data_IF_848179816585
#
_entry.id   IF_848179816585
#
_cell.length_a   1.000
_cell.length_b   1.000
_cell.length_c   1.000
_cell.angle_alpha   90.00
_cell.angle_beta   90.00
_cell.angle_gamma   90.00
#
_symmetry.space_group_name_H-M   'P 1'
#
loop_
_entity.id
_entity.type
_entity.pdbx_description
1 polymer ?
#
# COMPACT_ATOMS: atom_id res chain seq x y z
N UNK A 1 9.57 9.42 15.87
CA UNK A 1 9.15 8.39 16.21
C UNK A 1 9.80 7.35 15.00
N UNK A 2 10.83 7.54 15.51
CA UNK A 2 11.76 6.27 14.43
C UNK A 2 12.44 5.58 15.51
N UNK A 3 12.23 5.84 16.83
CA UNK A 3 13.33 5.68 17.94
C UNK A 3 12.76 4.03 18.69
N UNK A 4 13.21 2.94 17.43
CA UNK A 4 12.62 1.64 18.43
C UNK A 4 14.09 1.01 18.65
N UNK A 5 14.14 0.79 19.94
CA UNK A 5 15.45 0.75 21.20
C UNK A 5 15.12 -0.75 20.98
N UNK A 6 16.65 -1.41 21.33
CA UNK A 6 16.71 -2.75 20.73
C UNK A 6 15.77 -3.68 22.32
N UNK A 7 15.26 -4.64 22.52
CA UNK A 7 14.79 -5.20 23.44
C UNK A 7 15.78 -6.21 24.28
N UNK A 8 15.84 -6.19 25.83
CA UNK A 8 16.95 -6.99 26.26
C UNK A 8 16.53 -8.70 25.58
N UNK A 9 17.29 -9.26 25.40
CA UNK A 9 16.71 -10.52 24.88
C UNK A 9 17.07 -10.64 23.64
N UNK A 10 16.72 -9.99 23.02
CA UNK A 10 16.14 -9.53 21.57
C UNK A 10 17.95 -10.22 20.52
N UNK A 11 17.86 -11.43 19.65
CA UNK A 11 18.52 -10.93 18.72
C UNK A 11 18.93 -9.23 17.40
N UNK A 12 19.45 -9.20 17.00
CA UNK A 12 19.77 -8.04 15.99
C UNK A 12 19.29 -8.53 14.74
N UNK A 13 19.08 -9.42 14.03
CA UNK A 13 18.52 -9.85 13.13
C UNK A 13 16.74 -9.46 13.25
N UNK A 14 16.11 -10.21 14.62
CA UNK A 14 14.85 -9.59 15.23
C UNK A 14 14.74 -8.27 15.08
N UNK A 15 15.67 -7.67 15.67
CA UNK A 15 15.57 -5.62 15.87
C UNK A 15 15.16 -5.50 14.37
N UNK A 16 16.07 -5.26 13.57
CA UNK A 16 15.97 -5.22 12.20
C UNK A 16 14.90 -5.16 11.57
N UNK A 17 14.40 -6.69 11.65
CA UNK A 17 13.05 -6.70 10.99
C UNK A 17 11.62 -6.37 11.79
N UNK A 18 12.26 -5.77 12.83
CA UNK A 18 10.79 -5.12 13.50
C UNK A 18 11.22 -3.37 12.92
N UNK A 19 12.31 -2.81 13.24
CA UNK A 19 12.29 -1.76 12.39
C UNK A 19 12.21 -1.18 10.80
N UNK A 20 12.50 -2.89 9.92
CA UNK A 20 12.08 -2.66 8.64
C UNK A 20 10.41 -2.29 8.28
N UNK A 21 9.43 -3.41 9.88
CA UNK A 21 8.40 -3.33 9.34
C UNK A 21 7.73 -2.11 9.82
N UNK A 22 8.08 -1.30 11.25
CA UNK A 22 7.69 -0.23 11.41
C UNK A 22 7.98 1.03 10.38
N UNK A 23 9.12 0.93 9.80
CA UNK A 23 9.20 1.35 8.77
C UNK A 23 8.33 0.96 7.23
N UNK A 24 8.28 0.44 6.71
CA UNK A 24 7.07 -0.19 5.82
C UNK A 24 5.63 0.35 6.10
N UNK A 25 5.29 -0.09 7.73
CA UNK A 25 4.07 0.48 8.07
C UNK A 25 3.65 1.69 8.09
N UNK A 26 4.60 2.49 8.71
CA UNK A 26 4.69 4.09 8.83
C UNK A 26 4.43 4.93 7.01
N UNK A 27 4.76 4.22 6.46
CA UNK A 27 4.57 5.03 5.03
C UNK A 27 5.75 5.52 4.70
N UNK A 28 6.23 6.30 5.34
CA UNK A 28 7.57 6.96 5.50
C UNK A 28 8.38 6.65 4.03
N UNK A 29 8.93 5.84 3.63
CA UNK A 29 9.78 4.79 2.92
C UNK A 29 8.87 5.65 1.48
N UNK A 30 7.64 5.40 1.50
CA UNK A 30 6.80 5.42 0.41
C UNK A 30 6.81 6.72 -0.05
N UNK A 31 6.96 7.55 1.10
CA UNK A 31 6.18 9.17 1.08
C UNK A 31 7.54 9.86 0.24
N UNK A 32 9.01 9.30 1.13
CA UNK A 32 10.27 9.54 0.47
C UNK A 32 10.50 9.73 -0.69
N UNK A 33 10.32 8.50 -1.54
CA UNK A 33 10.20 7.95 -2.63
C UNK A 33 8.94 9.11 -3.27
N UNK A 34 7.96 9.00 -3.23
CA UNK A 34 7.10 9.78 -3.88
C UNK A 34 7.37 11.29 -3.97
N UNK A 35 8.24 12.01 -3.13
CA UNK A 35 8.59 13.47 -3.07
C UNK A 35 9.90 13.39 -3.41
N UNK A 36 10.85 12.21 -4.33
CA UNK A 36 12.18 12.27 -4.30
C UNK A 36 12.26 13.38 -6.05
N UNK A 37 11.27 13.62 -6.44
CA UNK A 37 11.36 14.20 -7.85
C UNK A 37 10.17 15.15 -7.91
N UNK A 38 10.35 16.18 -8.50
CA UNK A 38 9.12 16.99 -9.29
C UNK A 38 7.57 16.58 -9.97
N UNK A 39 6.59 15.81 -9.59
CA UNK A 39 5.31 15.70 -10.43
C UNK A 39 4.39 16.47 -10.44
N UNK A 40 4.46 17.14 -11.45
CA UNK A 40 3.57 18.19 -11.86
C UNK A 40 2.16 17.85 -11.67
N UNK A 41 1.08 18.76 -11.59
CA UNK A 41 -0.14 18.22 -11.19
C UNK A 41 -0.80 17.83 -12.42
N UNK A 42 -1.55 16.89 -12.28
CA UNK A 42 -2.85 15.80 -12.72
C UNK A 42 -3.45 16.86 -13.60
N UNK A 43 -3.50 16.73 -15.09
CA UNK A 43 -4.22 17.46 -16.07
C UNK A 43 -5.68 16.61 -16.11
N UNK A 44 -6.62 17.54 -16.18
CA UNK A 44 -8.33 16.94 -16.03
C UNK A 44 -8.89 15.47 -16.94
N UNK A 45 -7.61 15.49 -18.05
CA UNK A 45 -7.94 14.36 -19.23
C UNK A 45 -7.18 13.32 -18.20
N UNK A 46 -6.13 13.36 -17.23
CA UNK A 46 -5.40 12.35 -17.02
C UNK A 46 -5.71 11.65 -15.85
N UNK A 47 -6.19 12.75 -14.68
CA UNK A 47 -7.32 12.55 -13.78
C UNK A 47 -8.82 11.67 -14.33
N UNK A 48 -9.15 11.99 -14.92
CA UNK A 48 -10.75 11.19 -16.02
C UNK A 48 -10.12 9.69 -16.48
N UNK A 49 -9.16 9.61 -17.10
CA UNK A 49 -8.75 8.37 -17.50
C UNK A 49 -8.45 7.50 -16.10
N UNK A 50 -7.74 8.27 -15.19
CA UNK A 50 -7.35 7.50 -13.55
C UNK A 50 -8.35 6.84 -13.20
N UNK A 51 -9.63 7.71 -12.89
CA UNK A 51 -10.40 7.62 -12.52
C UNK A 51 -11.56 6.43 -13.10
N UNK A 52 -11.62 6.23 -14.51
CA UNK A 52 -12.63 5.43 -15.21
C UNK A 52 -11.80 4.35 -14.76
N UNK A 53 -10.20 3.85 -15.28
CA UNK A 53 -9.07 2.93 -14.71
C UNK A 53 -9.56 2.75 -13.72
N UNK A 54 -9.97 2.91 -12.45
CA UNK A 54 -9.93 2.55 -11.14
C UNK A 54 -11.49 2.41 -10.97
N UNK A 55 -12.61 2.88 -11.60
CA UNK A 55 -13.90 2.20 -11.49
C UNK A 55 -13.87 1.14 -12.30
N UNK A 56 -13.40 0.68 -13.40
CA UNK A 56 -13.20 -0.74 -13.86
C UNK A 56 -12.81 -1.72 -13.03
N UNK A 57 -11.58 -1.39 -12.21
CA UNK A 57 -11.22 -2.93 -11.74
C UNK A 57 -11.79 -3.04 -10.31
N UNK A 58 -12.57 -1.87 -10.00
CA UNK A 58 -13.06 -2.02 -8.63
C UNK A 58 -14.73 -2.64 -9.35
N UNK A 59 -15.48 -2.77 -10.51
CA UNK A 59 -16.70 -3.10 -11.22
C UNK A 59 -16.27 -4.67 -11.17
N UNK A 60 -15.18 -5.03 -11.70
CA UNK A 60 -14.39 -6.27 -12.10
C UNK A 60 -14.39 -6.92 -10.67
N UNK A 61 -13.76 -6.69 -9.70
CA UNK A 61 -13.56 -7.23 -8.07
C UNK A 61 -14.47 -7.58 -7.63
N UNK A 62 -15.46 -6.47 -7.96
CA UNK A 62 -16.92 -6.40 -7.03
C UNK A 62 -18.10 -8.33 -7.91
N UNK A 63 -17.94 -7.99 -9.23
CA UNK A 63 -18.70 -8.75 -9.73
C UNK A 63 -17.79 -10.27 -9.47
N UNK A 64 -16.36 -10.42 -9.38
CA UNK A 64 -15.87 -11.22 -9.48
C UNK A 64 -16.20 -11.87 -7.90
N UNK A 65 -16.19 -11.24 -6.97
CA UNK A 65 -16.81 -11.39 -5.60
C UNK A 65 -18.15 -12.12 -5.29
N UNK A 66 -19.19 -11.33 -6.45
CA UNK A 66 -20.31 -11.72 -6.32
C UNK A 66 -20.49 -13.29 -6.62
N UNK A 67 -19.49 -13.67 -8.13
CA UNK A 67 -19.89 -14.86 -8.27
C UNK A 67 -18.91 -15.84 -7.71
N UNK A 68 -18.42 -15.53 -6.64
CA UNK A 68 -17.61 -16.42 -5.97
C UNK A 68 -16.21 -16.86 -6.47
N UNK A 69 -15.87 -16.23 -7.52
CA UNK A 69 -14.36 -16.52 -8.04
C UNK A 69 -13.14 -15.68 -8.10
N UNK A 70 -13.77 -15.07 -6.84
CA UNK A 70 -12.40 -13.98 -6.52
C UNK A 70 -11.04 -14.79 -5.52
N UNK A 71 -10.27 -14.47 -5.90
CA UNK A 71 -9.32 -15.58 -5.52
C UNK A 71 -9.01 -14.94 -4.07
N UNK A 72 -8.58 -16.02 -3.05
CA UNK A 72 -8.59 -15.37 -1.78
C UNK A 72 -7.73 -14.46 -1.64
N UNK A 73 -6.59 -14.66 -2.58
CA UNK A 73 -5.26 -13.39 -2.04
C UNK A 73 -5.90 -12.01 -2.25
N UNK A 74 -6.93 -12.00 -3.33
CA UNK A 74 -7.61 -10.52 -3.71
C UNK A 74 -9.03 -9.83 -2.78
N UNK A 75 -9.34 -10.91 -1.91
CA UNK A 75 -10.33 -10.76 -0.98
C UNK A 75 -9.45 -10.08 -0.17
N UNK A 76 -8.60 -10.50 0.59
CA UNK A 76 -7.48 -9.75 1.44
C UNK A 76 -7.66 -8.62 1.60
N UNK A 77 -6.91 -8.28 -0.21
CA UNK A 77 -6.42 -6.67 -0.23
C UNK A 77 -7.86 -5.80 -0.42
N UNK A 78 -8.74 -6.46 -0.68
CA UNK A 78 -10.06 -5.38 -0.84
C UNK A 78 -10.70 -5.04 -0.03
N UNK A 79 -10.59 -5.58 1.45
CA UNK A 79 -11.48 -5.59 2.62
C UNK A 79 -10.60 -4.34 3.62
N UNK A 80 -9.34 -3.97 3.14
CA UNK A 80 -8.12 -3.07 3.31
C UNK A 80 -8.56 -1.50 3.23
N UNK A 81 -9.57 -1.50 2.24
CA UNK A 81 -10.02 -0.16 2.10
C UNK A 81 -11.40 0.55 2.59
#
# INVERSE_FOLDING_TARGET
>A
MSEIKRKKGESFEAFIRRVKRRWQQSGKILQARKIQYFEPSKSKNMQKRSTVSRLQKYSKIEYLRKVGRLPAEEETKFNKF
#
